data_IF_988189519069
#
_entry.id   IF_988189519069
#
_cell.length_a   1.000
_cell.length_b   1.000
_cell.length_c   1.000
_cell.angle_alpha   90.00
_cell.angle_beta   90.00
_cell.angle_gamma   90.00
#
_symmetry.space_group_name_H-M   'P 1'
#
loop_
_entity.id
_entity.type
_entity.pdbx_description
1 polymer ?
#
# COMPACT_ATOMS: atom_id res chain seq x y z
N UNK A 1 -29.56 -12.96 6.36
CA UNK A 1 -28.52 -12.83 7.32
C UNK A 1 -27.28 -14.36 7.17
N UNK A 2 -26.11 -13.79 6.93
CA UNK A 2 -25.31 -14.60 6.32
C UNK A 2 -24.92 -15.16 7.78
N UNK A 3 -25.12 -16.57 8.23
CA UNK A 3 -24.40 -17.25 8.96
C UNK A 3 -23.20 -16.51 9.77
N UNK A 4 -22.82 -15.87 10.81
CA UNK A 4 -21.33 -15.78 11.43
C UNK A 4 -20.78 -17.03 11.47
N UNK A 5 -20.28 -17.56 10.31
CA UNK A 5 -19.05 -18.68 11.49
C UNK A 5 -18.20 -17.86 12.10
N UNK A 6 -17.78 -18.34 13.67
CA UNK A 6 -16.88 -18.04 14.26
C UNK A 6 -15.55 -17.59 13.56
N UNK A 7 -14.99 -16.48 13.69
CA UNK A 7 -13.67 -15.81 13.36
C UNK A 7 -12.43 -16.82 12.54
N UNK A 8 -12.14 -17.68 13.54
CA UNK A 8 -11.00 -18.99 13.53
C UNK A 8 -11.34 -19.73 12.31
N UNK A 9 -13.00 -19.88 11.75
CA UNK A 9 -13.24 -20.86 11.30
C UNK A 9 -13.79 -20.41 9.61
N UNK A 10 -13.58 -19.15 9.23
CA UNK A 10 -13.39 -18.12 8.03
C UNK A 10 -12.19 -18.18 7.17
N UNK A 11 -12.27 -18.69 6.20
CA UNK A 11 -11.17 -18.48 5.42
C UNK A 11 -11.10 -17.21 5.75
N UNK A 12 -9.30 -16.71 6.07
CA UNK A 12 -9.12 -15.49 5.55
C UNK A 12 -8.01 -14.72 4.73
N UNK A 13 -9.03 -14.21 3.82
CA UNK A 13 -8.16 -13.71 2.70
C UNK A 13 -7.75 -12.35 2.67
N UNK A 14 -8.53 -11.63 3.64
CA UNK A 14 -7.65 -10.36 3.94
C UNK A 14 -7.05 -10.39 5.27
N UNK A 15 -6.18 -10.02 5.99
CA UNK A 15 -5.36 -10.44 6.65
C UNK A 15 -5.36 -9.16 7.60
N UNK A 16 -5.30 -8.22 7.27
CA UNK A 16 -4.64 -6.70 8.22
C UNK A 16 -4.11 -5.91 7.08
N UNK A 17 -4.31 -4.46 8.05
CA UNK A 17 -3.80 -3.21 7.23
C UNK A 17 -2.65 -3.10 7.15
N UNK A 18 -1.30 -3.70 6.12
CA UNK A 18 -0.20 -4.05 6.10
C UNK A 18 0.47 -2.94 6.29
N UNK A 19 0.09 -1.73 5.62
CA UNK A 19 0.92 -0.33 5.74
C UNK A 19 -0.03 0.88 4.97
N UNK A 20 0.19 1.96 5.71
CA UNK A 20 0.04 3.46 4.82
C UNK A 20 1.25 3.87 4.58
N UNK A 21 1.13 3.88 2.72
CA UNK A 21 1.56 4.40 1.94
C UNK A 21 1.67 6.30 1.71
N UNK A 22 2.60 6.96 2.29
CA UNK A 22 2.81 8.34 2.92
C UNK A 22 3.14 9.02 2.10
N UNK A 23 3.31 9.82 1.04
CA UNK A 23 4.18 10.51 -0.03
C UNK A 23 4.72 11.77 0.90
N UNK A 24 6.04 12.52 0.52
CA UNK A 24 7.05 12.68 0.63
C UNK A 24 8.13 13.71 -0.19
N UNK A 25 7.56 14.35 0.20
CA UNK A 25 9.06 15.31 -0.91
C UNK A 25 10.70 15.18 -1.21
N UNK A 26 10.57 14.49 0.38
CA UNK A 26 11.87 13.96 0.55
C UNK A 26 12.41 13.53 1.18
N UNK A 27 12.91 12.21 1.53
CA UNK A 27 12.81 11.07 2.23
C UNK A 27 14.37 12.03 3.23
N UNK A 28 15.06 12.14 2.87
CA UNK A 28 16.45 13.45 3.61
C UNK A 28 15.28 13.74 5.01
N UNK A 29 14.52 15.09 4.07
CA UNK A 29 13.54 15.66 5.30
C UNK A 29 13.24 14.80 6.22
N UNK A 30 12.28 14.21 5.64
CA UNK A 30 11.25 13.53 6.74
C UNK A 30 11.54 11.93 7.31
N UNK A 31 12.27 11.14 6.78
CA UNK A 31 13.04 10.15 7.78
C UNK A 31 13.06 10.33 8.76
N UNK A 32 14.24 11.61 9.33
CA UNK A 32 14.23 11.41 11.12
C UNK A 32 13.09 12.33 11.86
N UNK A 33 12.18 12.62 10.89
CA UNK A 33 11.13 13.48 11.43
C UNK A 33 9.73 12.22 12.00
N UNK A 34 10.23 11.20 11.00
CA UNK A 34 9.18 9.78 11.28
C UNK A 34 9.92 9.09 11.95
N UNK A 35 10.94 9.12 12.33
CA UNK A 35 11.99 8.58 13.56
C UNK A 35 11.52 8.68 14.87
N UNK A 36 11.66 10.24 14.50
CA UNK A 36 11.08 11.09 16.29
C UNK A 36 9.41 10.79 16.88
N UNK A 37 8.78 10.50 15.26
CA UNK A 37 7.44 10.71 15.58
C UNK A 37 7.28 9.30 16.21
N UNK A 38 7.63 8.06 15.64
CA UNK A 38 6.95 6.75 15.76
C UNK A 38 8.18 6.38 16.89
N UNK A 39 9.20 6.50 17.59
CA UNK A 39 10.29 6.40 18.46
C UNK A 39 10.95 5.20 18.19
N UNK A 40 11.54 4.72 16.60
CA UNK A 40 12.25 3.83 16.06
C UNK A 40 12.60 4.19 14.89
N UNK A 41 13.64 3.49 14.20
CA UNK A 41 14.72 3.97 13.56
C UNK A 41 14.04 3.67 11.62
N UNK A 42 14.43 4.13 10.86
CA UNK A 42 14.17 4.20 9.70
C UNK A 42 14.53 1.92 9.78
N UNK A 43 14.01 1.31 9.14
CA UNK A 43 14.29 0.27 8.94
C UNK A 43 15.18 -0.60 7.48
N UNK A 44 14.55 0.09 6.44
CA UNK A 44 14.76 0.07 5.10
C UNK A 44 14.51 1.15 4.61
N UNK A 45 15.43 1.00 3.24
CA UNK A 45 14.96 2.01 2.21
C UNK A 45 15.53 1.49 0.81
N UNK A 46 14.73 1.44 -0.16
CA UNK A 46 14.38 0.45 -1.41
C UNK A 46 13.83 1.15 -2.17
N UNK A 47 14.30 1.32 -3.67
CA UNK A 47 14.10 1.82 -4.86
C UNK A 47 12.93 1.07 -5.25
N UNK A 48 11.69 1.18 -5.69
CA UNK A 48 10.87 -0.01 -6.11
C UNK A 48 10.65 0.67 -8.10
N UNK A 49 11.64 0.25 -8.48
CA UNK A 49 11.61 0.98 -10.16
C UNK A 49 10.39 0.88 -10.87
N UNK A 50 9.47 -0.19 -10.56
CA UNK A 50 8.19 -0.22 -11.55
C UNK A 50 6.95 0.93 -10.89
N UNK A 51 7.42 1.15 -9.76
CA UNK A 51 6.50 2.80 -8.87
C UNK A 51 6.98 3.83 -9.49
N UNK A 52 8.63 3.65 -9.92
CA UNK A 52 9.61 5.01 -9.53
C UNK A 52 9.31 5.72 -8.75
N UNK A 53 9.62 5.13 -7.23
CA UNK A 53 10.24 5.78 -5.93
C UNK A 53 10.62 5.11 -5.35
N UNK A 54 11.32 5.82 -4.38
CA UNK A 54 12.64 5.46 -3.56
C UNK A 54 11.50 5.58 -1.52
N UNK A 55 11.43 3.92 -1.61
CA UNK A 55 10.78 3.97 -0.04
C UNK A 55 11.37 3.36 0.92
N UNK A 56 11.13 4.61 2.44
CA UNK A 56 11.54 4.00 3.47
C UNK A 56 10.50 3.46 4.21
N UNK A 57 11.41 2.23 4.92
CA UNK A 57 10.36 1.79 5.78
C UNK A 57 10.35 1.75 7.35
N UNK A 58 9.12 1.99 8.19
CA UNK A 58 8.62 1.87 9.60
C UNK A 58 7.95 1.24 10.10
N UNK A 59 8.23 0.06 10.68
CA UNK A 59 7.27 -1.11 11.75
C UNK A 59 6.58 -0.59 12.76
N UNK A 60 5.41 -0.86 12.71
CA UNK A 60 4.45 0.00 13.98
C UNK A 60 3.71 -1.46 13.99
N UNK A 61 4.15 -2.51 14.85
CA UNK A 61 3.50 -3.36 15.33
C UNK A 61 3.79 -4.64 13.85
N UNK A 62 2.13 -5.12 13.88
CA UNK A 62 2.20 -5.84 12.31
C UNK A 62 1.86 -5.14 11.13
N UNK A 63 1.79 -3.69 11.55
CA UNK A 63 1.89 -2.55 10.08
C UNK A 63 3.18 -2.21 10.01
N UNK A 64 2.98 -1.34 8.97
CA UNK A 64 4.51 -0.59 8.52
C UNK A 64 3.70 1.17 8.21
N UNK A 65 4.99 2.33 8.63
CA UNK A 65 4.45 3.27 7.68
C UNK A 65 5.52 3.38 6.78
N UNK A 66 5.05 3.56 5.25
CA UNK A 66 6.03 3.73 4.02
C UNK A 66 6.26 5.14 3.26
N UNK A 67 7.35 5.36 3.70
CA UNK A 67 7.62 7.20 3.07
C UNK A 67 8.06 7.19 1.55
N UNK A 68 6.82 8.06 0.92
CA UNK A 68 7.22 7.45 -1.00
C UNK A 68 8.10 8.88 -0.91
N UNK A 69 9.47 8.99 -2.06
CA UNK A 69 9.91 9.72 -2.71
C UNK A 69 9.78 9.91 -4.08
N UNK A 70 9.36 10.12 -4.72
CA UNK A 70 9.33 10.45 -6.33
C UNK A 70 10.62 10.00 -7.05
N UNK A 71 11.25 9.33 -7.51
CA UNK A 71 12.32 9.38 -8.88
C UNK A 71 11.90 10.09 -9.98
N UNK A 72 11.11 10.39 -10.61
CA UNK A 72 10.13 11.30 -11.35
C UNK A 72 9.47 11.79 -11.06
N UNK A 73 9.10 13.33 -11.56
CA UNK A 73 8.52 14.32 -10.78
C UNK A 73 7.45 14.07 -11.86
N UNK A 74 7.26 13.53 -12.83
CA UNK A 74 6.37 13.18 -13.72
C UNK A 74 5.59 11.35 -13.41
N UNK A 75 6.01 10.59 -12.51
CA UNK A 75 5.02 9.79 -12.03
C UNK A 75 4.31 10.20 -10.71
N UNK A 76 3.41 8.82 -10.67
CA UNK A 76 2.31 9.34 -10.25
C UNK A 76 2.55 10.08 -8.76
N UNK A 77 3.41 9.22 -7.66
CA UNK A 77 3.95 9.83 -6.83
C UNK A 77 4.18 11.31 -6.73
N UNK A 78 5.27 11.81 -8.38
CA UNK A 78 5.85 13.09 -7.97
C UNK A 78 4.27 13.70 -8.21
N UNK A 79 3.40 13.46 -9.53
CA UNK A 79 2.29 14.35 -9.73
C UNK A 79 1.25 14.47 -7.97
N UNK A 80 1.29 13.64 -7.14
CA UNK A 80 0.55 13.40 -6.08
C UNK A 80 1.38 14.98 -5.05
N UNK A 81 2.69 14.67 -4.91
CA UNK A 81 3.32 15.88 -4.14
C UNK A 81 2.88 16.94 -4.79
N UNK A 82 2.89 17.34 -6.13
CA UNK A 82 2.71 18.63 -6.98
C UNK A 82 1.98 19.38 -6.53
N UNK A 83 0.53 18.07 -6.57
CA UNK A 83 -0.65 18.61 -6.41
C UNK A 83 -1.05 19.25 -4.65
N UNK A 84 -0.49 17.90 -3.91
CA UNK A 84 -1.02 18.31 -2.28
C UNK A 84 0.37 18.09 -1.31
N UNK A 85 1.47 18.46 -2.26
CA UNK A 85 2.44 18.54 -0.58
C UNK A 85 2.86 17.38 -0.16
N UNK A 86 2.48 16.25 -0.14
CA UNK A 86 2.16 15.27 -0.02
C UNK A 86 1.11 14.57 1.21
N UNK A 87 1.30 13.47 2.31
CA UNK A 87 0.47 12.83 2.64
C UNK A 87 -0.04 11.79 2.38
N UNK A 88 -1.14 11.07 3.20
CA UNK A 88 -1.48 9.87 2.90
C UNK A 88 -1.33 9.54 0.95
N UNK A 89 -1.04 8.32 0.21
CA UNK A 89 -1.24 8.40 -0.55
C UNK A 89 -2.58 7.27 -1.10
N UNK A 90 -2.08 6.17 -0.38
CA UNK A 90 -2.75 4.90 -0.15
C UNK A 90 -2.25 4.37 1.11
N UNK A 91 -3.69 3.23 1.14
CA UNK A 91 -3.64 2.15 2.71
C UNK A 91 -3.31 0.88 1.67
N UNK A 92 -2.68 0.20 2.60
CA UNK A 92 -2.59 -1.38 1.74
C UNK A 92 -2.94 -2.33 2.34
N UNK A 93 -3.67 -3.47 2.09
CA UNK A 93 -4.30 -4.89 2.81
C UNK A 93 -3.45 -5.96 2.40
N UNK A 94 -2.94 -6.66 3.87
CA UNK A 94 -2.25 -7.78 3.38
C UNK A 94 -2.98 -9.14 3.17
N UNK A 95 -3.35 -9.67 1.93
CA UNK A 95 -3.85 -10.88 1.59
C UNK A 95 -2.99 -12.23 1.07
N UNK A 96 -3.94 -12.87 1.48
CA UNK A 96 -2.93 -14.62 1.65
C UNK A 96 -3.18 -14.82 0.30
N UNK A 97 -4.48 -14.42 -0.99
CA UNK A 97 -4.29 -15.01 -2.13
C UNK A 97 -5.07 -14.09 -2.72
N UNK A 98 -3.87 -13.28 -3.74
CA UNK A 98 -4.23 -12.07 -4.72
C UNK A 98 -4.92 -12.51 -5.49
N UNK A 99 -4.71 -13.24 -5.97
CA UNK A 99 -5.26 -13.96 -7.46
C UNK A 99 -7.08 -14.12 -7.01
N UNK A 100 -7.11 -14.32 -6.42
CA UNK A 100 -8.40 -14.83 -5.81
C UNK A 100 -9.51 -13.60 -5.10
N UNK A 101 -8.58 -13.09 -4.44
CA UNK A 101 -9.23 -11.51 -4.00
C UNK A 101 -9.75 -10.65 -4.89
N UNK A 102 -8.57 -10.68 -6.05
CA UNK A 102 -8.71 -9.61 -7.50
C UNK A 102 -9.86 -10.47 -7.97
N UNK A 103 -9.89 -11.74 -8.01
CA UNK A 103 -11.11 -12.29 -9.09
C UNK A 103 -12.62 -12.12 -8.14
N UNK A 104 -12.71 -12.22 -6.57
CA UNK A 104 -13.91 -11.82 -5.71
C UNK A 104 -14.21 -10.30 -6.20
N UNK A 105 -13.37 -10.06 -6.22
CA UNK A 105 -13.86 -8.48 -6.58
C UNK A 105 -14.41 -8.24 -7.78
N UNK A 106 -13.69 -8.45 -8.93
CA UNK A 106 -13.93 -8.78 -10.29
C UNK A 106 -15.78 -9.18 -9.87
N UNK A 107 -15.91 -10.39 -9.81
CA UNK A 107 -17.50 -10.74 -9.73
C UNK A 107 -18.49 -9.82 -9.15
N UNK A 108 -18.04 -9.29 -7.81
CA UNK A 108 -18.58 -8.31 -7.23
C UNK A 108 -18.72 -6.81 -8.05
N UNK A 109 -18.46 -6.90 -9.15
CA UNK A 109 -18.29 -5.44 -9.47
C UNK A 109 -17.58 -4.56 -9.29
N UNK A 110 -16.43 -4.51 -8.41
CA UNK A 110 -15.47 -3.84 -8.11
C UNK A 110 -14.38 -2.85 -9.42
N UNK A 111 -14.43 -1.87 -9.21
CA UNK A 111 -13.71 -1.76 -9.81
C UNK A 111 -12.06 -1.27 -10.21
N UNK A 112 -11.51 -2.09 -10.85
CA UNK A 112 -10.16 -2.27 -10.39
C UNK A 112 -9.37 -1.30 -11.22
N UNK A 113 -8.20 -0.80 -10.51
CA UNK A 113 -6.96 -0.16 -11.64
C UNK A 113 -5.77 -1.58 -11.70
N UNK A 114 -5.54 -2.46 -11.28
CA UNK A 114 -4.86 -3.58 -12.11
C UNK A 114 -5.97 -5.03 -12.07
N UNK A 115 -5.97 -5.29 -13.54
CA UNK A 115 -6.99 -6.72 -12.69
C UNK A 115 -5.68 -8.07 -13.00
N UNK A 116 -4.26 -7.91 -13.01
CA UNK A 116 -3.61 -8.84 -12.57
C UNK A 116 -2.47 -7.93 -11.74
N UNK A 117 -1.93 -9.01 -10.77
CA UNK A 117 -0.76 -8.36 -10.22
C UNK A 117 0.23 -7.91 -10.71
N UNK A 118 1.52 -7.08 -9.89
CA UNK A 118 2.42 -6.64 -9.84
C UNK A 118 3.38 -6.83 -8.95
N UNK A 119 4.55 -6.70 -9.76
CA UNK A 119 5.86 -6.72 -8.73
C UNK A 119 5.41 -5.12 -7.87
N UNK A 120 5.90 -5.46 -6.52
CA UNK A 120 5.80 -4.40 -5.37
C UNK A 120 7.00 -4.24 -4.58
N UNK A 121 7.06 -3.47 -3.90
CA UNK A 121 8.45 -3.54 -3.02
C UNK A 121 8.84 -4.77 -2.06
N UNK A 122 9.61 -5.14 -1.55
CA UNK A 122 10.00 -6.48 -1.07
C UNK A 122 9.54 -7.94 -1.73
N UNK A 123 9.83 -7.92 -2.73
CA UNK A 123 9.14 -9.24 -4.05
C UNK A 123 7.86 -9.27 -3.62
N UNK A 124 6.77 -8.80 -3.27
CA UNK A 124 5.18 -8.74 -2.81
C UNK A 124 5.01 -8.65 -4.13
N UNK A 125 3.64 -9.13 -4.35
CA UNK A 125 2.72 -9.02 -5.65
C UNK A 125 1.94 -8.31 -5.13
N UNK A 126 1.58 -7.02 -5.78
CA UNK A 126 0.52 -5.59 -5.85
C UNK A 126 -0.33 -5.32 -6.51
N UNK A 127 -1.57 -4.91 -6.63
CA UNK A 127 -2.81 -4.92 -7.40
C UNK A 127 -3.58 -3.59 -6.74
N UNK A 128 -4.03 -2.66 -7.46
CA UNK A 128 -4.82 -1.63 -6.61
C UNK A 128 -6.13 -1.53 -7.58
N UNK A 129 -6.95 -1.12 -6.72
CA UNK A 129 -8.26 -0.63 -6.43
C UNK A 129 -8.79 0.70 -6.76
N UNK A 130 -9.20 0.58 -7.46
CA UNK A 130 -9.98 2.13 -8.13
C UNK A 130 -10.45 2.94 -7.04
N UNK A 131 -10.00 4.25 -6.76
CA UNK A 131 -10.21 5.05 -6.23
C UNK A 131 -11.77 5.07 -6.15
N UNK A 132 -12.63 5.26 -7.24
CA UNK A 132 -13.70 5.45 -7.17
C UNK A 132 -14.58 4.47 -6.66
N UNK A 133 -14.15 3.15 -6.77
CA UNK A 133 -14.71 2.32 -6.10
C UNK A 133 -14.96 1.90 -4.50
N UNK A 134 -14.39 2.71 -4.32
CA UNK A 134 -13.70 2.87 -2.74
C UNK A 134 -14.10 4.37 -1.85
N UNK A 135 -14.98 5.22 -2.36
CA UNK A 135 -15.27 6.92 -1.75
C UNK A 135 -13.78 7.53 -1.99
N UNK A 136 -13.06 7.04 -2.93
CA UNK A 136 -11.93 8.56 -2.84
C UNK A 136 -10.88 7.65 -2.49
N UNK A 137 -10.81 6.51 -1.61
CA UNK A 137 -9.39 5.81 -0.97
C UNK A 137 -8.16 4.71 -2.15
N UNK A 138 -7.35 5.44 -2.33
CA UNK A 138 -6.48 4.17 -3.10
C UNK A 138 -6.14 3.13 -2.08
N UNK A 139 -6.71 2.03 -2.64
CA UNK A 139 -6.95 0.74 -2.08
C UNK A 139 -5.35 -0.52 -2.65
N UNK A 140 -4.63 -0.31 -2.11
CA UNK A 140 -3.65 -1.58 -2.81
C UNK A 140 -3.45 -2.71 -1.86
N UNK A 141 -3.76 -4.05 -3.09
CA UNK A 141 -3.64 -5.35 -1.94
C UNK A 141 -2.17 -5.75 -2.09
N UNK A 142 -1.84 -6.56 -1.46
CA UNK A 142 -0.23 -7.05 -1.36
C UNK A 142 -0.23 -8.88 -0.68
N UNK A 143 0.43 -9.31 -1.71
CA UNK A 143 0.89 -10.44 -1.32
C UNK A 143 2.04 -10.72 -1.13
N UNK A 144 2.84 -11.04 0.14
CA UNK A 144 3.97 -11.62 0.74
C UNK A 144 4.70 -12.64 -0.04
N UNK A 145 5.84 -13.02 -0.85
CA UNK A 145 6.34 -13.85 -1.53
C UNK A 145 6.35 -15.05 -0.93
#
# INVERSE_FOLDING_TARGET
MTMNLPDALRPRTFLRIDHLGIAVPSLEAFVPVYEALLGAPCEHIEEVASEKVRTAFFSLGESHFELLEALDPESVIGRFVAQRKGGIHHICIAVSDIDAALAEYAAKGVRLIDKVPRAGAKGCRVAFVHPAATGGVLIELSQAP
#
